data_IF_368830946932
#
_entry.id   IF_368830946932
#
_cell.length_a   1.000
_cell.length_b   1.000
_cell.length_c   1.000
_cell.angle_alpha   90.00
_cell.angle_beta   90.00
_cell.angle_gamma   90.00
#
_symmetry.space_group_name_H-M   'P 1'
#
loop_
_entity.id
_entity.type
_entity.pdbx_description
1 polymer ?
#
# COMPACT_ATOMS: atom_id res chain seq x y z
N UNK A 1 -4.86 -11.20 -5.56
CA UNK A 1 -3.76 -10.73 -5.43
C UNK A 1 -3.67 -9.94 -4.04
N UNK A 2 -2.38 -9.59 -3.50
CA UNK A 2 -2.33 -8.28 -2.47
C UNK A 2 -1.61 -7.24 -2.91
N UNK A 3 -2.56 -6.05 -2.85
CA UNK A 3 -2.20 -5.00 -3.21
C UNK A 3 -1.63 -3.63 -2.10
N UNK A 4 -0.73 -3.60 -2.48
CA UNK A 4 -0.54 -2.22 -0.90
C UNK A 4 -0.23 -0.75 -2.13
N UNK A 5 -1.14 -0.34 -1.17
CA UNK A 5 -1.36 1.67 -1.75
C UNK A 5 -0.58 2.37 -1.10
N UNK A 6 0.55 2.51 -1.05
CA UNK A 6 1.25 3.32 -0.76
C UNK A 6 0.78 5.23 -0.99
N UNK A 7 0.25 5.64 -0.25
CA UNK A 7 -0.67 6.98 0.06
C UNK A 7 -0.37 7.37 1.72
N UNK A 8 -0.55 8.74 1.45
CA UNK A 8 -0.77 9.61 2.97
C UNK A 8 -1.97 9.76 3.22
N UNK A 9 -2.62 9.83 2.41
CA UNK A 9 -4.25 10.38 2.74
C UNK A 9 -5.22 9.40 2.17
N UNK A 10 -5.89 8.53 3.29
CA UNK A 10 -6.66 7.65 2.92
C UNK A 10 -8.18 7.44 2.28
N UNK A 11 -8.43 9.49 2.52
CA UNK A 11 -9.68 9.49 2.06
C UNK A 11 -9.56 10.49 1.12
N UNK A 12 -8.85 10.41 -0.18
CA UNK A 12 -8.67 11.01 -0.96
C UNK A 12 -9.65 10.08 -2.29
N UNK A 13 -10.42 10.83 -2.27
CA UNK A 13 -11.87 10.37 -3.74
C UNK A 13 -10.65 8.90 -4.39
N UNK A 14 -9.82 9.56 -4.94
CA UNK A 14 -9.30 8.47 -6.25
C UNK A 14 -8.57 7.14 -5.28
N UNK A 15 -8.23 7.26 -4.06
CA UNK A 15 -7.95 6.18 -2.92
C UNK A 15 -9.11 4.98 -2.85
N UNK A 16 -10.33 6.08 -2.81
CA UNK A 16 -11.13 5.24 -2.05
C UNK A 16 -11.65 4.48 -3.13
N UNK A 17 -11.82 4.84 -4.89
CA UNK A 17 -12.39 4.20 -6.00
C UNK A 17 -11.45 3.00 -6.34
N UNK A 18 -10.44 3.31 -5.84
CA UNK A 18 -8.84 2.16 -6.31
C UNK A 18 -9.09 1.15 -5.48
N UNK A 19 -9.37 1.47 -3.97
CA UNK A 19 -9.78 0.21 -2.91
C UNK A 19 -11.56 -1.01 -3.66
N UNK A 20 -12.36 0.30 -3.64
CA UNK A 20 -13.19 -0.29 -4.10
C UNK A 20 -13.21 -1.25 -5.80
N UNK A 21 -12.37 -0.52 -6.74
CA UNK A 21 -12.20 -1.23 -7.69
C UNK A 21 -11.32 -2.07 -7.51
N UNK A 22 -10.61 -2.87 -7.06
CA UNK A 22 -10.00 -3.73 -6.54
C UNK A 22 -10.58 -4.88 -5.50
N UNK A 23 -11.09 -4.45 -4.96
CA UNK A 23 -12.28 -5.64 -4.34
C UNK A 23 -13.32 -6.12 -5.16
N UNK A 24 -13.91 -5.40 -5.61
CA UNK A 24 -14.59 -5.88 -7.14
C UNK A 24 -14.10 -6.87 -7.86
N UNK A 25 -12.79 -6.64 -8.27
CA UNK A 25 -11.89 -7.96 -8.70
C UNK A 25 -11.60 -9.12 -7.54
N UNK A 26 -11.68 -9.15 -6.39
CA UNK A 26 -11.57 -10.02 -5.82
C UNK A 26 -10.10 -10.06 -5.28
N UNK A 27 -9.33 -8.31 -5.24
CA UNK A 27 -7.98 -8.30 -4.67
C UNK A 27 -8.01 -7.83 -3.13
N UNK A 28 -7.12 -8.19 -2.28
CA UNK A 28 -7.05 -7.69 -1.40
C UNK A 28 -5.88 -6.14 -1.27
N UNK A 29 -6.48 -5.16 -0.92
CA UNK A 29 -5.62 -4.13 -0.93
C UNK A 29 -5.31 -2.99 0.10
N UNK A 30 -4.25 -2.63 0.70
CA UNK A 30 -3.73 -2.19 1.77
C UNK A 30 -3.54 -0.63 1.82
N UNK A 31 -4.04 0.15 2.69
CA UNK A 31 -3.57 1.78 2.50
C UNK A 31 -2.37 1.58 3.24
N UNK A 32 -1.30 1.82 2.81
CA UNK A 32 -0.10 2.03 3.71
C UNK A 32 0.70 3.36 3.65
N UNK A 33 0.63 3.76 4.91
CA UNK A 33 1.63 5.42 5.18
C UNK A 33 2.58 5.17 4.83
N UNK A 34 3.27 5.76 3.36
CA UNK A 34 4.92 5.92 3.09
C UNK A 34 5.60 6.71 4.05
N UNK A 35 5.27 7.62 5.07
CA UNK A 35 5.88 7.87 6.14
C UNK A 35 6.10 6.91 7.00
N UNK A 36 5.64 5.64 7.39
CA UNK A 36 5.86 4.92 8.72
C UNK A 36 6.65 3.81 7.70
N UNK A 37 6.52 3.33 6.24
CA UNK A 37 7.75 2.65 5.41
C UNK A 37 9.02 2.96 6.27
N UNK A 38 9.67 2.25 6.66
CA UNK A 38 11.54 1.83 6.73
C UNK A 38 11.38 0.83 6.16
N UNK A 39 12.74 1.11 4.96
CA UNK A 39 13.16 0.54 3.80
C UNK A 39 14.75 0.02 4.48
N UNK A 40 15.51 -0.95 5.03
CA UNK A 40 16.38 -1.62 4.96
C UNK A 40 16.80 -1.92 3.55
N UNK A 41 18.10 -0.80 3.24
CA UNK A 41 18.83 -0.66 1.90
C UNK A 41 20.04 -1.79 2.07
N UNK A 42 20.40 -2.61 2.95
CA UNK A 42 21.32 -3.67 3.05
C UNK A 42 21.55 -4.64 1.89
N UNK A 43 22.39 -4.14 0.68
CA UNK A 43 22.02 -5.27 -0.58
C UNK A 43 21.90 -6.88 -0.31
N UNK A 44 22.22 -7.36 1.38
CA UNK A 44 22.26 -8.82 1.33
C UNK A 44 20.69 -9.20 1.82
N UNK A 45 19.95 -8.17 2.30
CA UNK A 45 18.56 -8.55 3.01
C UNK A 45 17.80 -7.39 2.87
N UNK A 46 17.16 -6.87 1.95
CA UNK A 46 16.88 -5.14 2.02
C UNK A 46 15.29 -5.80 2.52
N UNK A 47 14.66 -5.15 3.31
CA UNK A 47 13.37 -5.25 4.10
C UNK A 47 12.52 -4.18 4.22
N UNK A 48 11.80 -4.57 3.60
CA UNK A 48 10.43 -3.43 3.95
C UNK A 48 9.89 -3.34 5.21
N UNK A 49 9.22 -2.55 6.12
CA UNK A 49 8.75 -3.06 7.37
C UNK A 49 7.53 -1.64 7.21
N UNK A 50 6.20 -1.67 7.30
CA UNK A 50 5.00 -0.65 7.22
C UNK A 50 4.00 -1.05 8.49
#
# INVERSE_FOLDING_TARGET
>A
MRIALLARNANLYSHQRLLEAAEQRGHEIEHINTLKCYMNITSHRPELRY
#
